data_IF_892604043361
#
_entry.id   IF_892604043361
#
_cell.length_a   1.000
_cell.length_b   1.000
_cell.length_c   1.000
_cell.angle_alpha   90.00
_cell.angle_beta   90.00
_cell.angle_gamma   90.00
#
_symmetry.space_group_name_H-M   'P 1'
#
loop_
_entity.id
_entity.type
_entity.pdbx_description
1 polymer ?
#
# COMPACT_ATOMS: atom_id res chain seq x y z
N UNK A 1 60.73 8.16 -14.45
CA UNK A 1 59.99 8.28 -15.50
C UNK A 1 59.64 9.17 -16.47
N UNK A 2 59.82 10.38 -15.87
CA UNK A 2 59.85 11.32 -16.92
C UNK A 2 61.30 11.30 -18.44
N UNK A 3 62.01 10.70 -17.74
CA UNK A 3 62.95 10.57 -19.13
C UNK A 3 62.44 9.50 -20.11
N UNK A 4 61.62 8.55 -19.59
CA UNK A 4 61.49 7.77 -21.10
C UNK A 4 60.36 8.56 -22.02
N UNK A 5 59.55 9.43 -21.68
CA UNK A 5 58.62 10.41 -22.43
C UNK A 5 59.57 10.85 -23.50
N UNK A 6 60.45 11.53 -22.77
CA UNK A 6 61.52 12.41 -24.14
C UNK A 6 61.62 11.83 -25.91
N UNK A 7 61.41 10.83 -25.61
CA UNK A 7 62.16 9.59 -26.85
C UNK A 7 61.16 9.78 -27.79
N UNK A 8 59.81 10.04 -27.38
CA UNK A 8 58.78 9.80 -28.50
C UNK A 8 58.41 11.26 -29.09
N UNK A 9 58.22 11.12 -30.32
CA UNK A 9 57.66 12.49 -31.33
C UNK A 9 56.50 13.12 -30.69
N UNK A 10 56.48 14.68 -30.61
CA UNK A 10 55.53 15.47 -30.01
C UNK A 10 54.45 14.87 -30.25
N UNK A 11 53.99 14.19 -31.65
CA UNK A 11 52.85 14.18 -31.93
C UNK A 11 52.36 12.52 -31.07
N UNK A 12 52.86 11.85 -30.84
CA UNK A 12 52.55 10.69 -30.08
C UNK A 12 52.25 10.98 -28.74
N UNK A 13 52.77 11.98 -27.89
CA UNK A 13 52.59 12.22 -27.00
C UNK A 13 51.35 13.17 -26.72
N UNK A 14 51.05 14.19 -27.36
CA UNK A 14 49.47 14.48 -27.56
C UNK A 14 48.83 13.13 -28.09
N UNK A 15 48.70 12.61 -28.58
CA UNK A 15 47.90 11.19 -28.86
C UNK A 15 47.58 10.57 -27.64
N UNK A 16 48.63 10.21 -27.07
CA UNK A 16 48.43 9.48 -25.89
C UNK A 16 47.80 10.26 -24.43
N UNK A 17 47.89 11.69 -24.38
CA UNK A 17 47.14 12.99 -23.66
C UNK A 17 45.72 12.49 -23.67
N UNK A 18 45.77 12.63 -25.11
CA UNK A 18 44.45 12.86 -25.74
C UNK A 18 42.90 11.55 -25.61
N UNK A 19 44.19 10.14 -26.12
CA UNK A 19 43.65 9.25 -25.82
C UNK A 19 43.12 8.98 -23.96
N UNK A 20 44.06 9.46 -23.23
CA UNK A 20 43.93 9.14 -22.28
C UNK A 20 42.67 10.13 -21.55
N UNK A 21 42.24 10.92 -21.75
CA UNK A 21 40.98 11.73 -22.15
C UNK A 21 39.94 11.22 -21.90
N UNK A 22 40.04 11.14 -23.61
CA UNK A 22 38.85 9.93 -23.99
C UNK A 22 38.36 8.68 -23.14
N UNK A 23 39.53 8.23 -22.88
CA UNK A 23 38.99 6.95 -21.83
C UNK A 23 38.29 7.25 -20.29
N UNK A 24 38.92 8.57 -20.14
CA UNK A 24 38.65 9.15 -18.61
C UNK A 24 36.94 9.27 -18.92
N UNK A 25 36.69 10.02 -20.17
CA UNK A 25 35.57 10.40 -20.24
C UNK A 25 34.40 9.20 -20.27
N UNK A 26 35.03 7.85 -20.96
CA UNK A 26 34.28 6.88 -21.28
C UNK A 26 33.61 6.41 -19.92
N UNK A 27 35.07 6.55 -19.06
CA UNK A 27 34.60 5.95 -17.46
C UNK A 27 33.60 6.48 -16.99
N UNK A 28 33.70 7.91 -16.71
CA UNK A 28 33.09 8.80 -16.28
C UNK A 28 31.41 8.49 -16.41
N UNK A 29 31.21 8.28 -17.96
CA UNK A 29 30.09 8.94 -18.84
C UNK A 29 28.99 7.03 -18.30
N UNK A 30 30.16 6.27 -18.14
CA UNK A 30 29.65 4.39 -17.97
C UNK A 30 29.14 4.95 -16.51
N UNK A 31 29.74 5.32 -15.14
CA UNK A 31 29.66 5.35 -14.10
C UNK A 31 28.28 6.55 -14.00
N UNK A 32 28.47 7.86 -14.64
CA UNK A 32 26.86 8.61 -14.23
C UNK A 32 26.00 7.63 -14.94
N UNK A 33 25.98 6.76 -16.25
CA UNK A 33 24.96 5.80 -16.61
C UNK A 33 24.16 4.41 -15.71
N UNK A 34 25.68 4.28 -14.98
CA UNK A 34 25.18 3.13 -14.16
C UNK A 34 24.14 3.75 -13.01
N UNK A 35 24.98 5.01 -12.36
CA UNK A 35 24.54 5.90 -11.28
C UNK A 35 22.59 6.61 -11.48
N UNK A 36 22.16 6.77 -12.65
CA UNK A 36 21.08 6.71 -13.33
C UNK A 36 20.34 5.64 -13.30
N UNK A 37 20.67 4.61 -13.96
CA UNK A 37 19.91 3.13 -13.70
C UNK A 37 19.56 2.80 -12.39
N UNK A 38 20.48 2.79 -11.30
CA UNK A 38 19.87 3.03 -9.70
C UNK A 38 19.10 3.56 -9.50
N UNK A 39 19.33 4.68 -9.57
CA UNK A 39 18.14 5.89 -8.82
C UNK A 39 16.92 5.54 -9.96
N UNK A 40 16.99 5.28 -11.00
CA UNK A 40 15.46 5.40 -11.86
C UNK A 40 14.99 3.92 -11.37
N UNK A 41 16.05 3.09 -11.37
CA UNK A 41 15.20 1.62 -10.58
C UNK A 41 14.60 1.66 -8.97
N UNK A 42 15.24 2.73 -7.96
CA UNK A 42 14.80 3.19 -6.47
C UNK A 42 13.69 4.11 -6.59
N UNK A 43 13.52 5.14 -7.64
CA UNK A 43 12.60 5.85 -7.61
C UNK A 43 11.11 5.07 -8.27
N UNK A 44 11.24 4.38 -9.06
CA UNK A 44 10.28 3.48 -9.76
C UNK A 44 9.63 2.19 -8.73
N UNK A 45 11.31 1.47 -7.98
CA UNK A 45 10.60 0.32 -7.08
C UNK A 45 9.76 1.55 -5.99
N UNK A 46 9.88 2.37 -4.88
CA UNK A 46 9.49 3.12 -4.00
C UNK A 46 8.46 4.26 -4.29
N UNK A 47 8.73 4.82 -5.31
CA UNK A 47 7.61 5.93 -5.82
C UNK A 47 6.33 5.22 -6.66
N UNK A 48 6.20 4.32 -7.64
CA UNK A 48 5.45 4.03 -8.18
C UNK A 48 4.74 2.86 -7.30
N UNK A 49 5.37 1.74 -6.72
CA UNK A 49 4.89 0.66 -6.03
C UNK A 49 4.33 1.11 -4.39
N UNK A 50 4.69 2.44 -4.14
CA UNK A 50 4.08 3.27 -2.82
C UNK A 50 3.18 3.77 -3.06
N UNK A 51 2.91 4.56 -4.00
CA UNK A 51 1.63 5.39 -4.59
C UNK A 51 0.58 4.40 -4.83
N UNK A 52 0.79 3.30 -5.91
CA UNK A 52 -0.17 2.48 -5.93
C UNK A 52 -0.71 1.62 -4.77
N UNK A 53 0.32 0.91 -3.89
CA UNK A 53 -0.03 0.89 -2.55
C UNK A 53 -0.90 1.81 -1.51
N UNK A 54 -0.93 2.88 -1.83
CA UNK A 54 -1.35 4.38 -0.73
C UNK A 54 -2.79 4.05 -1.25
N UNK A 55 -3.38 3.78 -2.56
CA UNK A 55 -4.18 3.72 -3.71
C UNK A 55 -5.07 2.78 -3.45
N UNK A 56 -4.57 1.35 -3.09
CA UNK A 56 -5.13 0.40 -2.88
C UNK A 56 -5.55 0.30 -1.13
N UNK A 57 -4.59 0.73 -0.18
CA UNK A 57 -5.06 0.96 1.17
C UNK A 57 -6.40 1.64 1.67
N UNK A 58 -6.31 3.24 0.64
CA UNK A 58 -7.32 3.93 0.73
C UNK A 58 -8.51 3.49 0.46
N UNK A 59 -8.44 2.79 -0.87
CA UNK A 59 -9.75 1.89 -1.45
C UNK A 59 -10.35 0.86 -0.34
N UNK A 60 -9.52 0.42 0.29
CA UNK A 60 -9.75 -1.27 2.09
C UNK A 60 -9.87 -0.34 3.26
N UNK A 61 -9.86 1.50 3.03
CA UNK A 61 -10.32 1.94 4.18
C UNK A 61 -11.42 2.85 3.89
N UNK A 62 -12.10 3.07 2.86
CA UNK A 62 -12.96 3.50 2.11
C UNK A 62 -14.51 2.12 2.44
N UNK A 63 -13.90 1.05 2.19
CA UNK A 63 -14.57 -0.28 1.95
C UNK A 63 -14.97 -0.32 3.29
N UNK A 64 -13.86 -0.40 4.41
CA UNK A 64 -14.29 -0.59 6.10
C UNK A 64 -15.18 0.45 6.44
N UNK A 65 -15.47 1.74 6.03
CA UNK A 65 -16.17 2.81 6.58
C UNK A 65 -17.26 2.56 6.03
N UNK A 66 -17.89 2.01 4.34
CA UNK A 66 -19.03 1.83 3.70
C UNK A 66 -19.76 0.46 4.57
N UNK A 67 -18.86 -0.67 4.99
CA UNK A 67 -19.53 -1.57 5.94
C UNK A 67 -19.97 -1.36 7.20
N UNK A 68 -18.75 -0.16 7.62
CA UNK A 68 -19.27 0.50 9.19
C UNK A 68 -20.81 1.15 9.08
N UNK A 69 -20.65 1.82 8.29
CA UNK A 69 -22.28 2.72 7.90
C UNK A 69 -23.53 1.55 7.38
N UNK A 70 -23.48 0.67 6.84
CA UNK A 70 -24.18 -0.07 6.01
C UNK A 70 -24.74 -1.15 7.22
N UNK A 71 -23.79 -1.79 8.40
CA UNK A 71 -24.10 -2.37 9.37
C UNK A 71 -25.03 -1.71 10.19
N UNK A 72 -24.76 -0.73 10.41
CA UNK A 72 -25.47 0.44 11.43
C UNK A 72 -26.63 0.52 10.70
N UNK A 73 -27.05 0.78 9.35
CA UNK A 73 -28.21 0.88 8.32
C UNK A 73 -29.20 -0.33 8.72
N UNK A 74 -28.76 -1.87 8.63
CA UNK A 74 -29.09 -2.51 8.89
C UNK A 74 -30.20 -2.84 9.88
N UNK A 75 -29.52 -2.23 11.10
CA UNK A 75 -29.96 -2.36 12.05
C UNK A 75 -31.43 -0.91 12.54
N UNK A 76 -31.00 0.32 11.76
CA UNK A 76 -31.98 0.86 12.03
C UNK A 76 -33.01 0.93 10.65
N UNK A 77 -33.09 -0.57 9.71
CA UNK A 77 -34.14 -0.35 8.58
C UNK A 77 -35.61 -1.09 9.42
N UNK A 78 -36.68 0.00 8.83
CA UNK A 78 -37.62 0.05 9.19
C UNK A 78 -38.68 -0.43 8.03
N UNK A 79 -37.88 -1.03 7.20
CA UNK A 79 -38.98 -2.03 6.43
C UNK A 79 -38.11 -3.29 5.67
N UNK A 80 -39.11 -4.35 5.36
CA UNK A 80 -38.36 -5.46 4.87
C UNK A 80 -37.39 -5.42 3.72
N UNK A 81 -38.25 -4.29 2.74
CA UNK A 81 -37.54 -4.43 1.40
C UNK A 81 -36.18 -3.31 1.43
N UNK A 82 -36.25 -2.48 3.18
CA UNK A 82 -34.63 -1.63 2.76
C UNK A 82 -33.76 -2.38 3.45
N UNK A 83 -34.51 -3.50 4.77
CA UNK A 83 -33.47 -4.48 5.34
C UNK A 83 -32.75 -5.33 3.89
N UNK A 84 -33.33 -5.72 3.24
CA UNK A 84 -32.74 -6.79 2.39
C UNK A 84 -32.06 -5.62 1.52
N UNK A 85 -32.21 -4.51 0.74
CA UNK A 85 -31.37 -3.51 0.19
C UNK A 85 -30.23 -3.57 0.82
N UNK A 86 -30.40 -2.98 2.15
CA UNK A 86 -29.02 -3.09 3.12
C UNK A 86 -28.02 -4.40 2.97
N UNK A 87 -28.64 -5.58 3.08
CA UNK A 87 -28.17 -6.87 3.29
C UNK A 87 -27.37 -6.53 1.73
N UNK A 88 -27.43 -6.60 0.75
CA UNK A 88 -27.16 -6.78 -0.26
C UNK A 88 -25.81 -5.62 -0.25
N UNK A 89 -26.16 -4.43 -0.27
CA UNK A 89 -25.25 -3.74 -0.27
C UNK A 89 -24.26 -4.17 0.39
N UNK A 90 -24.34 -4.59 2.16
CA UNK A 90 -23.41 -4.86 3.05
C UNK A 90 -22.66 -6.09 2.47
N UNK A 91 -23.14 -7.27 2.02
CA UNK A 91 -22.04 -8.07 0.86
C UNK A 91 -21.87 -7.91 0.10
N UNK A 92 -22.24 -6.57 -0.69
CA UNK A 92 -21.46 -5.54 -2.04
C UNK A 92 -19.98 -5.87 -1.43
N UNK A 93 -20.17 -4.43 -0.46
CA UNK A 93 -19.17 -3.63 0.59
C UNK A 93 -17.86 -4.99 0.91
N UNK A 94 -17.90 -5.67 1.41
CA UNK A 94 -17.30 -6.69 1.94
C UNK A 94 -16.72 -7.41 0.91
N UNK A 95 -17.30 -7.66 -0.42
CA UNK A 95 -17.11 -8.15 -1.74
C UNK A 95 -15.74 -7.50 -2.05
N UNK A 96 -15.74 -6.14 -2.09
CA UNK A 96 -15.19 -4.72 -2.58
C UNK A 96 -13.51 -4.82 -1.78
N UNK A 97 -14.15 -4.56 -0.09
CA UNK A 97 -13.05 -4.45 0.64
C UNK A 97 -12.19 -5.71 0.76
N UNK A 98 -12.74 -7.42 0.11
CA UNK A 98 -11.95 -8.22 0.03
C UNK A 98 -10.90 -8.15 -1.24
N UNK A 99 -11.45 -7.48 -2.48
CA UNK A 99 -10.70 -7.23 -3.97
C UNK A 99 -9.58 -6.36 -3.17
N UNK A 100 -10.00 -5.46 -2.63
CA UNK A 100 -9.33 -4.45 -2.17
C UNK A 100 -7.80 -4.89 -1.69
N UNK A 101 -8.28 -5.12 -0.87
CA UNK A 101 -7.02 -5.67 0.10
C UNK A 101 -6.05 -7.06 -0.32
N UNK A 102 -6.57 -8.04 -1.21
CA UNK A 102 -6.16 -8.81 -2.15
C UNK A 102 -4.83 -8.26 -3.03
N UNK A 103 -5.60 -6.88 -3.38
CA UNK A 103 -4.98 -6.22 -4.41
C UNK A 103 -3.82 -5.60 -3.90
N UNK A 104 -4.09 -5.26 -2.74
CA UNK A 104 -2.93 -4.33 -1.52
C UNK A 104 -1.80 -5.68 -1.26
N UNK A 105 -1.84 -6.35 -0.73
CA UNK A 105 -1.49 -7.50 -0.45
C UNK A 105 -0.43 -8.40 -1.30
N UNK A 106 -0.97 -8.32 -2.68
CA UNK A 106 0.02 -8.55 -3.99
C UNK A 106 1.11 -8.15 -4.13
N UNK A 107 1.16 -6.70 -4.17
CA UNK A 107 2.35 -5.67 -3.99
C UNK A 107 3.16 -6.12 -3.27
N UNK A 108 4.97 -6.04 -3.93
CA UNK A 108 5.76 -6.15 -3.00
C UNK A 108 6.08 -5.37 -1.61
N UNK A 109 6.19 -5.96 -0.77
CA UNK A 109 6.13 -5.59 0.48
C UNK A 109 7.30 -5.76 1.62
N UNK A 110 8.45 -4.40 1.98
CA UNK A 110 8.73 -4.74 3.08
C UNK A 110 8.79 -5.72 4.27
N UNK A 111 9.71 -5.91 5.41
CA UNK A 111 9.08 -6.25 6.29
C UNK A 111 8.16 -5.71 7.11
N UNK A 112 8.66 -4.42 7.33
CA UNK A 112 7.36 -3.64 8.19
C UNK A 112 5.69 -3.19 7.52
N UNK A 113 6.21 -3.33 6.25
CA UNK A 113 5.21 -3.10 5.40
C UNK A 113 3.88 -4.67 5.55
N UNK A 114 4.75 -5.67 5.60
CA UNK A 114 4.27 -7.19 5.30
C UNK A 114 3.49 -7.25 6.93
N UNK A 115 4.57 -6.54 7.78
CA UNK A 115 3.71 -6.43 9.13
C UNK A 115 2.52 -6.11 9.79
N UNK A 116 2.54 -4.86 9.16
CA UNK A 116 1.31 -4.00 9.41
C UNK A 116 0.12 -4.65 8.49
N UNK A 117 -0.12 -5.05 7.05
CA UNK A 117 -0.64 -5.91 6.26
C UNK A 117 -1.32 -7.16 7.31
N UNK A 118 -0.28 -7.90 7.84
CA UNK A 118 -0.89 -8.84 8.75
C UNK A 118 -1.52 -8.26 9.98
N UNK A 119 -1.69 -7.21 10.30
CA UNK A 119 -2.24 -6.39 11.60
C UNK A 119 -3.90 -6.51 10.96
N UNK A 120 -3.65 -6.07 9.97
CA UNK A 120 -5.41 -5.65 8.99
C UNK A 120 -6.11 -7.34 8.53
N UNK A 121 -4.86 -8.34 8.31
CA UNK A 121 -5.86 -9.38 8.36
C UNK A 121 -6.46 -10.10 9.45
N UNK A 122 -5.06 -10.15 10.55
CA UNK A 122 -5.84 -10.53 12.17
C UNK A 122 -7.26 -9.51 12.91
N UNK A 123 -7.12 -7.94 12.05
CA UNK A 123 -8.10 -7.48 12.70
C UNK A 123 -9.20 -7.75 12.17
N UNK A 124 -8.85 -7.67 10.90
CA UNK A 124 -10.15 -8.61 9.61
C UNK A 124 -10.80 -9.03 10.16
N UNK A 125 -9.98 -10.58 10.63
CA UNK A 125 -10.59 -11.86 10.75
C UNK A 125 -11.32 -11.97 12.16
N UNK A 126 -11.41 -11.28 12.73
CA UNK A 126 -11.66 -10.97 14.24
C UNK A 126 -13.05 -10.23 14.42
N UNK A 127 -12.89 -9.18 13.10
CA UNK A 127 -14.37 -8.52 13.25
C UNK A 127 -15.41 -9.48 12.59
N UNK A 128 -14.92 -10.08 11.59
CA UNK A 128 -15.81 -10.66 10.39
C UNK A 128 -16.73 -11.73 11.15
N UNK A 129 -16.58 -12.82 11.95
CA UNK A 129 -18.11 -13.27 12.80
C UNK A 129 -18.82 -12.26 13.61
N UNK A 130 -18.38 -11.58 14.20
CA UNK A 130 -19.96 -10.37 14.59
C UNK A 130 -20.22 -9.57 13.85
N UNK A 131 -19.50 -9.08 12.76
CA UNK A 131 -20.58 -8.35 11.70
C UNK A 131 -21.66 -9.41 10.70
N UNK A 132 -21.04 -10.56 10.74
CA UNK A 132 -21.98 -11.98 10.37
C UNK A 132 -22.88 -11.60 11.26
N UNK A 133 -22.45 -12.20 12.58
CA UNK A 133 -23.65 -12.37 13.45
C UNK A 133 -24.59 -11.30 13.91
N UNK A 134 -24.43 -9.54 13.43
CA UNK A 134 -25.14 -8.91 13.22
C UNK A 134 -26.05 -9.20 12.35
N UNK A 135 -25.71 -9.58 10.86
CA UNK A 135 -26.52 -9.54 9.86
C UNK A 135 -27.68 -10.44 10.40
N UNK A 136 -26.76 -11.97 10.42
CA UNK A 136 -27.86 -13.20 10.60
C UNK A 136 -28.84 -12.43 12.03
N UNK A 137 -28.45 -12.01 13.22
CA UNK A 137 -29.63 -11.74 14.24
C UNK A 137 -30.76 -10.24 13.26
N UNK A 138 -30.64 -9.61 12.11
CA UNK A 138 -31.32 -8.58 12.14
C UNK A 138 -32.16 -9.42 10.86
N UNK A 139 -31.71 -9.86 10.10
CA UNK A 139 -32.67 -11.12 8.78
C UNK A 139 -33.42 -11.73 9.84
N UNK A 140 -33.10 -12.46 10.89
CA UNK A 140 -33.98 -12.96 11.53
C UNK A 140 -35.09 -12.11 12.65
N UNK A 141 -35.14 -10.85 12.42
CA UNK A 141 -36.22 -10.21 13.30
C UNK A 141 -35.51 -9.72 14.91
N UNK A 142 -34.34 -10.31 15.03
CA UNK A 142 -33.72 -10.29 16.69
C UNK A 142 -32.97 -8.46 16.75
N UNK A 143 -34.05 -8.09 16.23
CA UNK A 143 -33.06 -6.16 16.19
C UNK A 143 -32.00 -5.68 17.54
N UNK A 144 -32.92 -6.37 18.53
CA UNK A 144 -32.52 -5.83 20.23
C UNK A 144 -30.96 -6.72 19.99
N UNK A 145 -31.06 -8.07 19.85
CA UNK A 145 -29.72 -8.80 19.82
C UNK A 145 -28.63 -8.64 18.32
N UNK A 146 -29.58 -8.21 17.40
CA UNK A 146 -28.48 -7.53 16.74
C UNK A 146 -28.17 -5.93 17.22
N UNK A 147 -28.36 -5.69 17.69
CA UNK A 147 -28.08 -3.97 18.28
C UNK A 147 -26.95 -4.22 19.23
N UNK A 148 -26.84 -5.31 20.39
CA UNK A 148 -25.92 -5.49 21.47
C UNK A 148 -25.16 -6.06 20.96
N UNK A 149 -25.13 -6.81 19.50
CA UNK A 149 -23.36 -7.57 19.39
C UNK A 149 -23.23 -6.41 18.41
N UNK A 150 -23.87 -5.74 17.39
CA UNK A 150 -23.05 -4.17 17.05
C UNK A 150 -22.42 -3.26 18.11
N UNK A 151 -23.01 -2.89 19.09
CA UNK A 151 -22.34 -1.94 19.57
C UNK A 151 -21.29 -2.76 20.40
N UNK A 152 -21.23 -3.73 21.46
CA UNK A 152 -20.53 -4.72 22.02
C UNK A 152 -19.13 -5.34 21.36
N UNK A 153 -19.03 -5.55 19.57
CA UNK A 153 -18.05 -6.16 19.56
C UNK A 153 -18.16 -5.99 17.57
N UNK A 154 -19.34 -6.11 16.98
CA UNK A 154 -19.12 -5.38 15.63
C UNK A 154 -18.46 -4.13 15.27
N UNK A 155 -18.68 -2.89 16.02
CA UNK A 155 -18.20 -1.73 15.64
C UNK A 155 -16.52 -1.61 16.18
N UNK A 156 -16.22 -1.75 17.90
CA UNK A 156 -15.13 -1.83 17.89
C UNK A 156 -14.19 -2.51 17.12
N UNK A 157 -14.63 -4.24 16.63
CA UNK A 157 -13.80 -4.78 15.99
C UNK A 157 -14.03 -4.01 14.13
N UNK A 158 -14.50 -3.22 13.67
CA UNK A 158 -14.27 -2.38 12.52
C UNK A 158 -13.22 -1.24 12.72
N UNK A 159 -13.43 -0.96 14.24
CA UNK A 159 -12.82 -0.08 14.28
C UNK A 159 -10.98 0.00 14.39
N UNK A 160 -10.88 -1.36 15.38
CA UNK A 160 -9.55 -1.20 15.28
C UNK A 160 -9.15 -2.32 13.84
N UNK A 161 -9.73 -2.75 13.06
CA UNK A 161 -9.16 -3.10 11.52
C UNK A 161 -8.82 -1.79 10.87
N UNK A 162 -9.47 -0.69 10.84
CA UNK A 162 -9.88 0.56 10.10
C UNK A 162 -8.15 1.39 11.10
N UNK A 163 -8.14 1.33 11.95
CA UNK A 163 -6.73 2.06 12.36
C UNK A 163 -5.56 1.12 11.82
N UNK A 164 -6.09 -0.12 12.11
CA UNK A 164 -4.48 -0.67 11.29
C UNK A 164 -4.49 -1.11 10.08
N UNK A 165 -5.42 -0.45 8.86
CA UNK A 165 -5.61 -0.25 7.56
C UNK A 165 -4.81 1.77 7.60
N UNK A 166 -4.98 2.42 8.28
CA UNK A 166 -4.59 3.67 8.63
C UNK A 166 -2.58 3.99 9.16
N UNK A 167 -2.61 2.67 9.64
CA UNK A 167 -1.11 2.21 10.55
C UNK A 167 -0.63 2.34 8.90
N UNK A 168 -0.90 0.91 8.11
CA UNK A 168 -0.30 1.14 6.33
C UNK A 168 -0.05 2.35 6.07
N UNK A 169 -1.40 2.98 5.63
CA UNK A 169 -1.18 4.87 4.94
C UNK A 169 -0.10 5.23 5.52
N UNK A 170 0.15 5.50 7.21
CA UNK A 170 1.01 6.60 7.27
C UNK A 170 1.83 5.90 7.18
N UNK A 171 2.56 4.36 6.98
CA UNK A 171 4.12 4.38 6.75
C UNK A 171 4.26 4.08 5.07
N UNK A 172 3.41 4.51 4.30
CA UNK A 172 3.62 4.34 3.23
C UNK A 172 3.70 5.97 2.44
N UNK A 173 2.77 6.54 3.24
CA UNK A 173 3.20 8.07 3.10
C UNK A 173 4.19 8.55 3.67
N UNK A 174 4.58 8.11 4.70
CA UNK A 174 6.76 8.04 5.44
C UNK A 174 7.53 7.92 4.71
N UNK A 175 7.40 6.99 3.74
CA UNK A 175 8.05 6.29 2.83
C UNK A 175 8.64 7.19 1.52
N UNK A 176 6.86 7.47 0.72
CA UNK A 176 7.33 8.37 0.13
C UNK A 176 7.42 9.74 0.32
N UNK A 177 8.01 10.68 1.30
CA UNK A 177 8.24 11.47 2.18
C UNK A 177 9.57 11.48 2.02
N UNK A 178 10.28 10.72 2.27
CA UNK A 178 11.45 10.00 2.50
C UNK A 178 12.32 10.40 1.08
N UNK A 179 11.85 9.85 0.02
CA UNK A 179 12.01 9.61 -1.36
C UNK A 179 12.22 11.25 -1.37
N UNK A 180 11.17 11.90 -1.60
CA UNK A 180 11.09 13.47 -1.88
C UNK A 180 12.23 14.19 -1.81
N UNK A 181 12.93 14.00 -0.07
CA UNK A 181 13.42 15.03 0.54
C UNK A 181 14.94 14.83 0.51
N UNK A 182 15.37 13.82 -0.49
CA UNK A 182 16.76 13.18 -0.96
C UNK A 182 16.99 13.95 -2.22
#
# INVERSE_FOLDING_TARGET
>A
MIEYLQKYKVGKRMFAGFGLLIVLMILISLSALSSFKTLDDEFNAVGVDSSTRLRHAHNVLLENSVITGLIRALVLADSPELLQHHAEDFKAAIARFDSAFQSLTQLPADAQTAELLRAVSTTREAATPHTQQVLALVLDGKVDEGTQVLRASAVPGLIENQEAVKAVLAHEEAKMAAVIAQ
#
